data_IF_798506761938
#
_entry.id   IF_798506761938
#
_cell.length_a   1.000
_cell.length_b   1.000
_cell.length_c   1.000
_cell.angle_alpha   90.00
_cell.angle_beta   90.00
_cell.angle_gamma   90.00
#
_symmetry.space_group_name_H-M   'P 1'
#
loop_
_entity.id
_entity.type
_entity.pdbx_description
1 polymer ?
#
# COMPACT_ATOMS: atom_id res chain seq x y z
N UNK A 1 47.63 -30.25 4.75
CA UNK A 1 48.14 -29.28 5.95
C UNK A 1 49.88 -29.29 5.96
N UNK A 2 49.80 -27.51 6.09
CA UNK A 2 50.95 -27.07 5.98
C UNK A 2 50.59 -25.50 7.18
N UNK A 3 51.01 -25.79 8.45
CA UNK A 3 50.90 -24.46 9.40
C UNK A 3 52.37 -23.81 9.37
N UNK A 4 51.64 -22.79 9.37
CA UNK A 4 53.27 -21.81 9.73
C UNK A 4 52.62 -21.38 10.98
N UNK A 5 53.24 -21.44 11.95
CA UNK A 5 54.04 -20.78 13.30
C UNK A 5 54.91 -20.28 13.00
N UNK A 6 55.16 -18.46 13.42
CA UNK A 6 56.19 -17.77 14.21
C UNK A 6 55.63 -16.41 14.74
N UNK A 7 55.13 -16.25 15.93
CA UNK A 7 55.23 -15.78 17.14
C UNK A 7 56.56 -14.13 16.50
N UNK A 8 55.88 -13.54 17.26
CA UNK A 8 56.13 -12.22 18.12
C UNK A 8 55.32 -11.39 18.87
N UNK A 9 55.33 -11.95 20.58
CA UNK A 9 55.84 -11.41 21.02
C UNK A 9 55.59 -10.35 21.71
N UNK A 10 54.76 -10.17 22.97
CA UNK A 10 54.36 -9.52 23.69
C UNK A 10 55.08 -8.02 24.14
N UNK A 11 54.71 -6.28 24.02
CA UNK A 11 55.48 -5.44 25.03
C UNK A 11 54.24 -5.21 25.86
N UNK A 12 54.15 -5.41 27.26
CA UNK A 12 53.29 -5.17 28.17
C UNK A 12 53.96 -3.81 28.65
N UNK A 13 53.20 -2.59 28.58
CA UNK A 13 53.03 -1.65 29.54
C UNK A 13 52.05 -1.21 30.27
N UNK A 14 52.51 -1.32 31.84
CA UNK A 14 51.66 -0.98 32.70
C UNK A 14 51.05 0.20 33.15
N UNK A 15 49.96 0.34 32.75
CA UNK A 15 49.04 1.30 34.20
C UNK A 15 48.93 2.43 34.21
N UNK A 16 48.41 3.29 33.77
CA UNK A 16 47.56 4.10 35.23
C UNK A 16 45.91 4.05 34.79
N UNK A 17 45.59 3.40 36.07
CA UNK A 17 44.11 3.70 36.22
C UNK A 17 44.01 4.95 36.38
N UNK A 18 43.10 5.97 35.50
CA UNK A 18 42.31 6.65 35.86
C UNK A 18 40.95 6.25 35.73
N UNK A 19 39.84 6.16 37.16
CA UNK A 19 38.78 6.07 37.04
C UNK A 19 38.47 7.73 37.34
N UNK A 20 37.79 8.18 36.24
CA UNK A 20 36.88 9.24 36.00
C UNK A 20 35.50 8.89 36.02
N UNK A 21 34.94 8.75 37.25
CA UNK A 21 33.82 8.38 37.34
C UNK A 21 33.05 10.19 36.75
N UNK A 22 32.37 10.04 35.35
CA UNK A 22 31.75 10.61 34.90
C UNK A 22 30.29 10.28 35.13
N UNK A 23 29.98 10.83 35.72
CA UNK A 23 28.09 10.56 36.17
C UNK A 23 26.99 10.46 34.76
N UNK A 24 26.01 9.38 35.03
CA UNK A 24 25.39 9.85 34.45
C UNK A 24 24.22 10.80 34.62
N UNK A 25 24.26 11.52 33.30
CA UNK A 25 23.27 12.51 33.22
C UNK A 25 22.26 11.71 32.55
N UNK A 26 21.02 11.55 33.04
CA UNK A 26 20.41 11.25 33.53
C UNK A 26 19.50 12.32 32.34
N UNK A 27 19.10 12.31 31.60
CA UNK A 27 18.35 13.15 30.62
C UNK A 27 17.02 13.24 31.11
N UNK A 28 17.12 13.37 32.08
CA UNK A 28 15.23 14.06 32.92
C UNK A 28 14.36 14.41 31.69
N UNK A 29 13.35 13.19 31.11
CA UNK A 29 12.39 13.93 30.51
C UNK A 29 11.90 14.86 31.78
N UNK A 30 11.66 16.31 31.36
CA UNK A 30 10.77 17.62 31.98
C UNK A 30 9.92 16.92 31.47
N UNK A 31 9.15 16.25 32.59
CA UNK A 31 7.25 16.60 32.01
C UNK A 31 7.23 18.14 32.55
N UNK A 32 6.86 18.58 31.38
CA UNK A 32 6.11 20.02 31.47
C UNK A 32 4.53 19.73 32.50
N UNK A 33 4.33 19.40 33.23
CA UNK A 33 3.22 19.72 34.10
C UNK A 33 2.42 20.45 33.35
N UNK A 34 1.55 19.82 32.28
CA UNK A 34 0.30 20.13 31.57
C UNK A 34 -1.04 20.32 31.97
N UNK A 35 -1.65 21.48 32.83
CA UNK A 35 -2.27 21.56 33.61
C UNK A 35 -3.65 21.21 32.79
N UNK A 36 -4.06 19.91 33.56
CA UNK A 36 -5.27 19.06 33.04
C UNK A 36 -6.40 20.09 32.43
N UNK A 37 -6.73 20.66 31.40
CA UNK A 37 -7.70 20.78 30.95
C UNK A 37 -8.59 20.07 30.45
N UNK A 38 -9.66 19.61 31.37
CA UNK A 38 -10.58 18.46 31.58
C UNK A 38 -10.98 19.11 30.05
N UNK A 39 -11.19 18.10 29.18
CA UNK A 39 -11.96 18.59 28.19
C UNK A 39 -12.76 17.59 28.44
N UNK A 40 -14.17 18.61 28.63
CA UNK A 40 -15.67 18.15 28.52
C UNK A 40 -16.21 17.53 27.40
N UNK A 41 -16.58 16.08 27.98
CA UNK A 41 -17.46 15.44 26.98
C UNK A 41 -18.08 16.34 26.05
N UNK A 42 -17.64 16.33 24.60
CA UNK A 42 -18.41 16.30 23.59
C UNK A 42 -19.42 15.94 23.50
N UNK A 43 -20.92 16.27 23.95
CA UNK A 43 -22.42 16.49 23.90
C UNK A 43 -22.51 15.58 22.26
N UNK A 44 -22.81 14.23 23.20
CA UNK A 44 -23.69 13.41 21.77
C UNK A 44 -24.43 14.37 20.87
N UNK A 45 -24.13 14.93 19.79
CA UNK A 45 -25.25 15.20 18.83
C UNK A 45 -25.80 14.10 17.97
N UNK A 46 -27.02 14.57 18.17
CA UNK A 46 -28.06 13.06 17.68
C UNK A 46 -27.40 13.23 16.07
N UNK A 47 -27.15 11.58 15.41
CA UNK A 47 -27.44 11.28 14.04
C UNK A 47 -28.93 11.61 13.61
N UNK A 48 -28.71 12.78 12.87
CA UNK A 48 -29.93 12.83 12.28
C UNK A 48 -30.30 12.11 11.22
N UNK A 49 -31.24 10.93 11.01
CA UNK A 49 -31.31 9.70 9.77
C UNK A 49 -32.64 10.49 9.72
N UNK A 50 -32.47 11.82 8.77
CA UNK A 50 -33.25 12.32 7.93
C UNK A 50 -33.34 11.82 6.43
N UNK A 51 -33.13 10.84 5.98
CA UNK A 51 -33.43 10.14 4.35
C UNK A 51 -32.81 9.13 4.18
N UNK A 52 -33.42 7.58 5.02
CA UNK A 52 -33.62 6.40 5.34
C UNK A 52 -34.76 6.27 5.13
N UNK A 53 -35.29 5.65 3.87
CA UNK A 53 -36.30 5.08 3.41
C UNK A 53 -36.82 4.11 4.58
N UNK A 54 -38.58 4.50 5.19
CA UNK A 54 -38.47 3.04 5.90
C UNK A 54 -38.64 1.90 5.32
N UNK A 55 -38.04 0.79 5.67
CA UNK A 55 -38.69 -0.62 5.07
C UNK A 55 -39.67 -1.09 6.37
N UNK A 56 -40.79 -1.11 5.46
CA UNK A 56 -41.53 -1.74 6.43
C UNK A 56 -41.97 -3.51 6.58
N UNK A 57 -42.26 -3.70 7.90
CA UNK A 57 -42.47 -4.97 8.45
C UNK A 57 -42.10 -5.86 7.68
N UNK A 58 -42.40 -6.14 6.33
CA UNK A 58 -41.94 -7.45 5.57
C UNK A 58 -41.22 -7.57 4.49
N UNK A 59 -40.55 -6.50 4.09
CA UNK A 59 -39.17 -6.31 3.52
C UNK A 59 -39.34 -5.99 2.17
N UNK A 60 -40.18 -5.42 1.72
CA UNK A 60 -40.57 -4.86 0.55
C UNK A 60 -40.89 -3.59 0.37
N UNK A 61 -40.36 -2.53 -0.46
CA UNK A 61 -39.89 -1.16 -0.80
C UNK A 61 -41.73 -0.86 -1.12
N UNK A 62 -42.26 -0.35 -0.43
CA UNK A 62 -43.43 0.06 -0.68
C UNK A 62 -43.25 1.26 -1.94
N UNK A 63 -43.94 0.94 -3.25
CA UNK A 63 -43.96 2.32 -3.88
C UNK A 63 -45.26 2.61 -4.02
N UNK A 64 -45.78 3.50 -3.78
CA UNK A 64 -46.92 4.32 -3.69
C UNK A 64 -47.72 4.23 -5.34
N UNK A 65 -48.30 3.48 -5.74
CA UNK A 65 -49.48 3.27 -7.11
C UNK A 65 -50.39 4.08 -6.24
N UNK A 66 -50.80 5.20 -6.76
CA UNK A 66 -52.28 5.83 -6.90
C UNK A 66 -52.41 6.25 -8.72
N UNK A 67 -52.96 5.63 -9.58
CA UNK A 67 -53.69 5.98 -10.79
C UNK A 67 -54.80 7.02 -10.63
N UNK A 68 -55.00 7.26 -12.15
CA UNK A 68 -56.37 7.53 -13.00
C UNK A 68 -55.95 7.83 -14.02
N UNK A 69 -56.94 7.54 -15.36
CA UNK A 69 -57.01 7.14 -16.22
C UNK A 69 -56.90 7.59 -17.60
N UNK A 70 -56.18 6.81 -18.41
CA UNK A 70 -56.65 7.66 -20.12
C UNK A 70 -56.46 6.52 -20.87
N UNK A 71 -57.40 5.83 -21.63
CA UNK A 71 -57.30 4.89 -22.83
C UNK A 71 -57.24 5.10 -23.90
N UNK A 72 -57.28 4.23 -24.99
CA UNK A 72 -56.05 3.35 -25.66
C UNK A 72 -55.88 3.64 -27.37
N UNK A 73 -54.51 3.40 -27.92
CA UNK A 73 -54.09 3.04 -29.12
C UNK A 73 -52.85 2.74 -29.31
N UNK A 74 -51.92 2.44 -29.31
CA UNK A 74 -52.32 1.15 -30.92
C UNK A 74 -51.02 -0.40 -30.76
N UNK A 75 -51.67 -1.29 -31.29
CA UNK A 75 -51.01 -2.40 -31.54
C UNK A 75 -49.56 -1.99 -31.94
N UNK A 76 -48.63 -2.97 -31.52
CA UNK A 76 -47.31 -3.63 -31.95
C UNK A 76 -46.09 -3.96 -30.67
N UNK A 77 -46.62 -4.97 -30.43
CA UNK A 77 -45.26 -6.04 -30.22
C UNK A 77 -43.80 -5.75 -29.93
N UNK A 78 -43.25 -5.70 -28.78
CA UNK A 78 -42.05 -5.93 -29.05
C UNK A 78 -40.95 -7.39 -29.02
N UNK A 79 -40.53 -7.00 -29.73
CA UNK A 79 -39.51 -8.02 -31.00
C UNK A 79 -38.49 -8.77 -30.23
N UNK A 80 -38.82 -10.12 -29.39
CA UNK A 80 -37.64 -10.68 -28.61
C UNK A 80 -36.55 -10.77 -29.78
N UNK A 81 -35.17 -9.91 -29.19
CA UNK A 81 -34.71 -10.18 -29.90
C UNK A 81 -33.68 -10.94 -29.16
N UNK A 82 -33.35 -12.22 -29.36
CA UNK A 82 -32.83 -13.84 -29.34
C UNK A 82 -31.41 -13.30 -29.56
N UNK A 83 -30.73 -13.47 -28.73
CA UNK A 83 -28.96 -13.15 -29.63
C UNK A 83 -28.56 -14.89 -29.07
N UNK A 84 -29.20 -15.36 -30.57
CA UNK A 84 -27.86 -16.53 -30.56
C UNK A 84 -27.00 -16.56 -31.09
N UNK A 85 -26.06 -16.42 -30.09
CA UNK A 85 -24.61 -16.47 -30.28
C UNK A 85 -24.22 -18.23 -31.14
N UNK A 86 -23.89 -17.89 -32.01
CA UNK A 86 -23.38 -18.27 -33.17
C UNK A 86 -21.56 -18.32 -32.65
N UNK A 87 -20.54 -19.45 -32.65
CA UNK A 87 -19.33 -19.29 -32.50
C UNK A 87 -18.58 -18.80 -34.17
N UNK A 88 -17.81 -17.61 -33.89
CA UNK A 88 -17.40 -18.14 -35.42
C UNK A 88 -16.15 -18.85 -36.03
N UNK A 89 -16.44 -19.24 -36.53
CA UNK A 89 -15.98 -20.53 -37.65
C UNK A 89 -15.21 -20.04 -38.64
N UNK A 90 -13.83 -20.82 -38.52
CA UNK A 90 -12.77 -20.49 -39.69
C UNK A 90 -13.27 -21.31 -41.03
N UNK A 91 -12.62 -20.51 -42.44
CA UNK A 91 -13.05 -20.99 -43.58
C UNK A 91 -13.31 -22.52 -43.57
N UNK A 92 -12.58 -23.45 -43.13
CA UNK A 92 -12.85 -25.17 -42.70
C UNK A 92 -13.32 -25.41 -42.06
N UNK A 93 -14.57 -24.30 -41.17
CA UNK A 93 -15.31 -24.81 -40.45
C UNK A 93 -15.35 -25.24 -39.10
N UNK A 94 -13.88 -25.36 -38.37
CA UNK A 94 -13.69 -25.51 -36.94
C UNK A 94 -13.82 -24.31 -36.40
N UNK A 95 -14.30 -24.91 -34.76
CA UNK A 95 -14.03 -23.79 -34.13
C UNK A 95 -12.98 -23.06 -33.64
N UNK A 96 -12.95 -21.44 -33.86
CA UNK A 96 -11.52 -20.61 -33.64
C UNK A 96 -11.66 -21.15 -32.15
N UNK A 97 -10.31 -22.05 -31.58
CA UNK A 97 -9.82 -21.79 -30.55
C UNK A 97 -8.77 -20.56 -30.44
N UNK A 98 -9.38 -19.51 -29.53
CA UNK A 98 -9.11 -18.15 -28.51
C UNK A 98 -8.25 -19.05 -27.59
N UNK A 99 -6.67 -19.26 -28.49
CA UNK A 99 -5.56 -19.46 -27.19
C UNK A 99 -5.94 -18.07 -25.97
N UNK A 100 -6.20 -18.54 -24.68
CA UNK A 100 -6.11 -17.92 -23.65
C UNK A 100 -4.81 -16.75 -23.49
N UNK A 101 -4.81 -15.64 -23.63
CA UNK A 101 -3.40 -14.96 -23.74
C UNK A 101 -3.63 -14.38 -22.63
N UNK A 102 -2.69 -14.76 -21.22
CA UNK A 102 -2.25 -14.20 -20.54
C UNK A 102 -1.24 -13.46 -20.88
N UNK A 103 -1.05 -12.38 -20.47
CA UNK A 103 -0.21 -11.03 -21.30
C UNK A 103 -0.75 -10.62 -21.88
N UNK A 104 -1.26 -9.49 -22.74
CA UNK A 104 -0.97 -8.37 -22.57
C UNK A 104 -2.05 -6.90 -21.99
N UNK A 105 -1.55 -6.01 -20.87
CA UNK A 105 -2.01 -5.14 -20.37
C UNK A 105 -2.31 -3.98 -22.12
N UNK A 106 -3.58 -4.16 -21.84
CA UNK A 106 -4.27 -2.76 -22.49
C UNK A 106 -4.87 -1.90 -21.23
N UNK A 107 -4.54 -0.99 -21.61
CA UNK A 107 -4.62 0.33 -21.04
C UNK A 107 -6.54 0.11 -21.48
N UNK A 108 -7.33 0.45 -20.46
CA UNK A 108 -8.69 0.75 -20.57
C UNK A 108 -8.64 2.17 -20.51
N UNK A 109 -9.41 2.93 -21.40
CA UNK A 109 -9.55 4.16 -21.19
C UNK A 109 -10.28 5.01 -20.21
N UNK A 110 -11.02 3.67 -19.75
CA UNK A 110 -11.83 4.50 -18.47
C UNK A 110 -11.02 4.56 -16.96
N UNK A 111 -9.59 4.36 -17.03
CA UNK A 111 -8.62 4.49 -15.93
C UNK A 111 -8.64 6.03 -15.63
N UNK A 112 -9.16 6.93 -15.69
CA UNK A 112 -8.80 8.42 -15.64
C UNK A 112 -9.32 8.25 -13.85
N UNK A 113 -9.14 7.88 -13.21
CA UNK A 113 -9.46 8.16 -11.64
C UNK A 113 -9.44 6.98 -10.82
N UNK A 114 -8.83 5.51 -11.30
CA UNK A 114 -8.51 4.48 -10.36
C UNK A 114 -7.42 4.56 -10.49
N UNK A 115 -6.80 3.67 -9.11
CA UNK A 115 -5.41 3.70 -8.65
C UNK A 115 -5.20 1.73 -9.65
N UNK A 116 -4.24 1.92 -10.37
CA UNK A 116 -3.74 0.94 -11.22
C UNK A 116 -3.64 -0.06 -10.10
N UNK A 117 -4.69 -1.31 -9.83
CA UNK A 117 -4.66 -2.63 -9.00
C UNK A 117 -3.87 -3.28 -10.04
N UNK A 118 -2.56 -3.23 -9.51
CA UNK A 118 -1.61 -4.30 -9.56
C UNK A 118 -1.94 -5.37 -9.52
N UNK A 119 -1.67 -6.83 -10.57
CA UNK A 119 -2.52 -8.13 -9.96
C UNK A 119 -1.82 -8.42 -8.28
N UNK A 120 -3.09 -9.11 -7.45
CA UNK A 120 -3.00 -8.32 -5.99
C UNK A 120 -1.59 -9.31 -5.34
N UNK A 121 -0.62 -8.87 -5.00
CA UNK A 121 0.64 -9.65 -4.38
C UNK A 121 0.02 -10.56 -3.11
N UNK A 122 0.03 -11.61 -2.72
CA UNK A 122 -0.01 -12.61 -1.72
C UNK A 122 1.11 -12.00 -0.38
N UNK A 123 0.08 -11.49 0.27
CA UNK A 123 1.18 -11.11 1.36
C UNK A 123 0.63 -12.16 2.98
N UNK A 124 0.20 -12.95 2.90
CA UNK A 124 -0.62 -14.05 3.61
C UNK A 124 0.78 -14.94 4.00
N UNK A 125 0.71 -15.22 5.09
CA UNK A 125 2.19 -16.33 5.78
C UNK A 125 3.14 -15.57 5.83
N UNK A 126 3.61 -14.21 5.98
CA UNK A 126 4.98 -13.64 6.40
C UNK A 126 5.48 -12.86 4.96
N UNK A 127 6.08 -12.46 5.78
CA UNK A 127 6.66 -11.01 4.60
C UNK A 127 8.00 -11.64 4.49
N UNK A 128 8.43 -11.94 2.87
CA UNK A 128 9.73 -12.52 2.78
C UNK A 128 10.58 -11.13 1.89
N UNK A 129 11.61 -11.17 1.22
CA UNK A 129 12.13 -10.09 0.13
C UNK A 129 11.40 -10.18 -0.97
N UNK A 130 11.45 -11.56 -1.45
CA UNK A 130 10.76 -12.13 -2.64
C UNK A 130 9.43 -11.97 -2.76
N UNK A 131 8.98 -12.11 -1.85
CA UNK A 131 7.67 -11.42 -1.95
C UNK A 131 7.60 -9.56 -1.88
N UNK A 132 8.39 -8.74 -2.09
CA UNK A 132 8.20 -7.92 -2.14
C UNK A 132 9.23 -7.25 -2.95
N UNK A 133 9.68 -8.04 -4.10
CA UNK A 133 9.94 -7.69 -5.14
C UNK A 133 9.15 -6.66 -6.47
N UNK A 134 9.48 -5.87 -7.41
CA UNK A 134 8.60 -5.07 -8.10
C UNK A 134 8.07 -3.90 -8.11
N UNK A 135 7.06 -3.53 -9.10
CA UNK A 135 6.49 -2.33 -8.95
C UNK A 135 5.22 -2.59 -8.15
N UNK A 136 5.51 -1.12 -6.59
CA UNK A 136 4.44 -0.77 -6.12
C UNK A 136 4.37 0.66 -6.26
N UNK A 137 2.34 0.99 -5.95
CA UNK A 137 2.30 2.29 -6.24
C UNK A 137 1.45 2.89 -4.55
N UNK A 138 2.45 4.05 -4.48
CA UNK A 138 2.64 4.69 -3.26
C UNK A 138 1.21 5.75 -3.12
N UNK A 139 0.52 5.75 -2.65
CA UNK A 139 -0.74 6.89 -2.24
C UNK A 139 -1.12 7.56 -1.36
N UNK A 140 -0.67 8.99 -1.41
CA UNK A 140 -0.87 10.24 -0.40
C UNK A 140 -1.32 11.29 -1.08
N UNK A 141 -3.15 11.19 0.23
CA UNK A 141 -4.17 12.48 -0.39
C UNK A 141 -4.42 12.18 -1.63
N UNK A 142 -3.82 13.48 -2.92
CA UNK A 142 -4.24 12.99 -4.17
C UNK A 142 -3.73 12.64 -4.88
N UNK A 143 -2.00 12.49 -4.16
CA UNK A 143 -0.66 12.33 -5.18
C UNK A 143 -0.57 10.73 -5.33
N UNK A 144 0.31 9.98 -6.43
CA UNK A 144 0.61 8.32 -6.43
C UNK A 144 1.64 8.38 -6.97
N UNK A 145 2.13 7.77 -6.84
CA UNK A 145 4.00 7.22 -7.21
C UNK A 145 3.97 6.00 -7.30
N UNK A 146 5.07 5.72 -8.46
CA UNK A 146 5.23 4.50 -8.74
C UNK A 146 6.61 4.20 -7.72
N UNK A 147 6.44 3.15 -7.05
CA UNK A 147 8.14 2.52 -6.58
C UNK A 147 8.59 0.74 -6.83
N UNK A 148 9.56 1.19 -7.09
CA UNK A 148 10.15 0.10 -7.82
C UNK A 148 10.98 -1.01 -6.86
N UNK A 149 11.12 -1.97 -6.16
CA UNK A 149 11.90 -2.63 -4.75
C UNK A 149 12.18 -3.77 -5.70
N UNK A 150 13.76 -4.27 -5.66
CA UNK A 150 14.78 -4.93 -6.64
C UNK A 150 15.22 -6.31 -5.51
N UNK A 151 15.75 -7.00 -6.02
CA UNK A 151 16.83 -7.88 -5.16
C UNK A 151 18.33 -7.12 -5.58
N UNK A 152 18.23 -6.58 -5.78
CA UNK A 152 19.88 -6.06 -6.43
C UNK A 152 20.20 -4.81 -5.04
N UNK A 153 21.38 -5.84 -4.41
CA UNK A 153 22.58 -5.27 -2.74
C UNK A 153 22.64 -3.78 -3.25
N UNK A 154 22.10 -2.64 -2.13
CA UNK A 154 23.40 -1.46 -2.51
C UNK A 154 24.54 -1.51 -1.53
N UNK A 155 25.44 -1.87 -2.53
CA UNK A 155 26.65 -1.14 -2.03
C UNK A 155 27.24 -0.85 -0.86
N UNK A 156 28.36 -1.47 0.29
CA UNK A 156 28.74 -1.11 1.59
C UNK A 156 27.15 -1.09 2.09
N UNK A 157 26.09 -1.61 2.01
CA UNK A 157 24.90 -1.88 2.63
C UNK A 157 24.47 -3.02 3.31
N UNK A 158 23.41 -3.22 4.09
CA UNK A 158 22.69 -4.87 4.05
C UNK A 158 21.53 -4.48 3.60
N UNK A 159 20.89 -3.25 2.84
CA UNK A 159 19.81 -3.05 2.02
C UNK A 159 20.06 -3.18 0.50
N UNK A 160 18.30 -3.30 0.28
CA UNK A 160 18.31 -3.52 -1.51
C UNK A 160 18.07 -2.15 -2.31
N UNK A 161 18.22 -1.85 -3.59
CA UNK A 161 18.03 -0.90 -4.29
C UNK A 161 16.43 -0.38 -4.29
N UNK A 162 15.71 0.23 -4.18
CA UNK A 162 14.76 1.15 -4.61
C UNK A 162 14.51 2.49 -5.38
N UNK A 163 13.51 2.70 -6.19
CA UNK A 163 13.86 3.88 -7.42
C UNK A 163 11.96 4.15 -6.94
N UNK A 164 11.83 5.62 -7.19
CA UNK A 164 10.16 6.05 -7.43
C UNK A 164 10.54 7.07 -8.67
N UNK A 165 10.53 6.14 -9.49
CA UNK A 165 10.74 7.54 -10.93
C UNK A 165 9.26 8.41 -10.91
N UNK A 166 9.73 9.79 -11.59
CA UNK A 166 8.96 10.40 -11.72
C UNK A 166 8.05 10.76 -10.38
N UNK A 167 8.45 10.70 -9.47
CA UNK A 167 7.26 10.83 -8.07
C UNK A 167 7.26 12.03 -7.67
N UNK A 168 6.49 12.85 -7.59
CA UNK A 168 6.25 14.21 -7.38
C UNK A 168 6.28 15.04 -5.37
N UNK A 169 6.57 13.36 -4.86
CA UNK A 169 6.15 14.30 -3.15
C UNK A 169 7.57 14.19 -2.97
N UNK A 170 7.87 15.01 -2.10
CA UNK A 170 8.93 15.32 -1.62
C UNK A 170 10.04 14.44 -0.93
N UNK A 171 10.02 13.81 -0.08
CA UNK A 171 10.24 12.43 0.56
C UNK A 171 10.78 11.61 -0.60
N UNK A 172 9.73 11.30 -1.36
CA UNK A 172 9.93 9.50 -1.87
C UNK A 172 10.65 9.97 -3.47
N UNK A 173 11.43 11.10 -3.96
CA UNK A 173 11.86 11.47 -4.42
C UNK A 173 13.12 11.01 -5.07
N UNK A 174 13.77 11.10 -3.46
CA UNK A 174 15.12 10.49 -3.18
C UNK A 174 15.03 9.06 -2.58
N UNK A 175 14.41 7.99 -3.20
CA UNK A 175 14.41 7.06 -2.51
C UNK A 175 15.51 6.08 -3.06
N UNK A 176 16.39 5.37 -2.77
CA UNK A 176 17.49 4.50 -2.81
C UNK A 176 17.94 3.75 -2.66
N UNK A 177 17.51 3.01 -1.63
CA UNK A 177 16.77 1.76 -0.91
C UNK A 177 16.06 1.25 -0.24
N UNK A 178 15.89 -0.05 -0.07
CA UNK A 178 14.77 -0.24 0.80
C UNK A 178 15.55 -1.78 2.01
N UNK A 179 14.63 -1.91 3.38
CA UNK A 179 14.64 -2.91 3.66
C UNK A 179 13.61 -3.59 4.47
N UNK A 180 13.40 -4.85 4.85
CA UNK A 180 12.34 -5.65 5.26
C UNK A 180 12.84 -5.63 6.85
N UNK A 181 11.97 -5.39 7.86
CA UNK A 181 12.63 -5.90 9.03
C UNK A 181 11.10 -6.20 10.25
N UNK A 182 10.91 -7.31 9.96
CA UNK A 182 9.91 -7.67 10.10
C UNK A 182 8.64 -8.13 9.60
N UNK A 183 7.78 -7.31 9.88
CA UNK A 183 6.45 -6.77 9.21
C UNK A 183 6.40 -5.25 8.14
N UNK A 184 7.71 -4.71 8.32
CA UNK A 184 8.15 -3.13 7.96
C UNK A 184 8.93 -3.18 7.35
N UNK A 185 8.41 -2.26 5.73
CA UNK A 185 9.37 -2.11 5.15
C UNK A 185 9.61 -0.46 5.14
N UNK A 186 11.46 -0.44 5.00
CA UNK A 186 11.83 0.91 5.14
C UNK A 186 12.25 1.49 4.52
N UNK A 187 11.91 2.67 4.00
CA UNK A 187 12.43 3.60 2.41
C UNK A 187 13.80 4.06 3.19
N UNK A 188 15.12 4.09 2.25
CA UNK A 188 16.13 5.03 2.83
C UNK A 188 16.65 6.09 1.56
N UNK A 189 17.14 6.98 1.70
CA UNK A 189 17.51 8.14 0.38
C UNK A 189 19.07 7.52 0.60
N UNK A 190 19.95 8.52 -0.62
CA UNK A 190 21.32 8.03 -0.84
C UNK A 190 22.29 8.08 0.68
N UNK A 191 21.63 9.00 1.81
CA UNK A 191 22.46 9.18 2.54
C UNK A 191 22.76 8.07 3.79
N UNK A 192 21.55 7.56 3.56
CA UNK A 192 21.51 6.44 4.32
C UNK A 192 20.06 6.47 5.51
N UNK A 193 19.34 7.75 5.35
CA UNK A 193 18.86 7.97 6.32
C UNK A 193 17.03 7.26 6.26
N UNK A 194 16.55 7.35 6.67
CA UNK A 194 14.40 6.88 6.61
C UNK A 194 14.18 7.78 6.43
N UNK A 195 13.46 7.48 5.50
CA UNK A 195 12.80 8.71 4.34
C UNK A 195 11.36 8.01 4.35
N UNK A 196 10.80 6.56 4.57
CA UNK A 196 9.71 6.28 4.92
C UNK A 196 9.69 4.94 6.37
N UNK A 197 8.70 4.73 6.71
CA UNK A 197 8.40 3.35 7.44
C UNK A 197 6.66 2.69 7.10
N UNK A 198 7.00 1.76 6.72
CA UNK A 198 5.34 1.32 6.16
C UNK A 198 5.42 -0.48 6.83
N UNK A 199 4.15 -0.23 7.45
CA UNK A 199 3.91 -1.84 8.08
C UNK A 199 2.54 -1.95 7.34
N UNK A 200 3.12 -3.88 7.28
CA UNK A 200 1.70 -4.37 6.80
C UNK A 200 0.74 -4.64 7.67
N UNK A 201 -0.77 -4.08 6.62
CA UNK A 201 -1.88 -3.88 7.53
C UNK A 201 -3.19 -4.66 6.63
N UNK A 202 -3.60 -6.03 7.05
CA UNK A 202 -4.20 -7.13 5.80
C UNK A 202 -3.30 -6.88 4.50
N UNK A 203 -4.01 -6.75 3.55
CA UNK A 203 -3.33 -6.77 2.08
C UNK A 203 -2.65 -5.20 2.17
N UNK A 204 -2.14 -4.46 2.47
CA UNK A 204 -1.62 -2.78 2.35
C UNK A 204 -0.77 -2.79 3.09
N UNK A 205 0.32 -1.79 2.20
CA UNK A 205 1.22 -1.03 3.48
C UNK A 205 1.11 0.17 4.26
N UNK A 206 1.09 0.38 5.40
CA UNK A 206 0.54 1.78 5.84
C UNK A 206 1.58 2.46 6.53
N UNK A 207 1.82 3.69 6.21
CA UNK A 207 3.28 4.30 6.87
C UNK A 207 3.19 5.99 6.88
N UNK A 208 4.47 6.54 7.14
CA UNK A 208 5.06 7.73 6.95
C UNK A 208 5.50 8.02 6.50
N UNK A 209 5.63 9.44 6.00
CA UNK A 209 7.26 9.69 5.34
C UNK A 209 7.78 10.88 6.57
N UNK A 210 9.08 10.79 6.40
CA UNK A 210 9.90 11.86 7.38
C UNK A 210 9.28 13.31 6.99
N UNK A 211 8.72 13.42 7.85
CA UNK A 211 7.76 15.11 7.80
C UNK A 211 6.55 14.92 8.46
N UNK A 212 6.14 13.44 8.79
CA UNK A 212 4.77 13.41 9.14
C UNK A 212 3.63 12.69 8.03
N UNK A 213 3.90 13.13 6.75
CA UNK A 213 3.05 12.73 6.08
C UNK A 213 2.34 11.18 5.93
N UNK A 214 0.96 10.79 5.51
CA UNK A 214 0.82 9.56 6.54
C UNK A 214 0.47 9.61 4.35
N UNK A 215 1.21 7.63 4.48
CA UNK A 215 1.28 7.39 2.91
C UNK A 215 0.99 5.92 2.88
N UNK A 216 0.23 5.26 1.96
CA UNK A 216 -0.07 3.68 1.89
C UNK A 216 0.28 3.37 0.22
N UNK A 217 0.79 2.21 0.07
CA UNK A 217 1.61 1.20 -1.11
C UNK A 217 1.01 -0.29 -1.06
N UNK A 218 0.89 -0.63 -2.53
CA UNK A 218 -0.02 -1.28 -2.48
C UNK A 218 0.51 -1.92 -3.65
N UNK A 219 0.40 -3.09 -4.47
CA UNK A 219 0.81 -3.97 -5.13
C UNK A 219 0.58 -5.31 -5.18
#
# INVERSE_FOLDING_TARGET
MRISRRASVSIAVIGVVALALGGCASSGVRTANISTESITPIQNTPVTSSNLPAIGQDGEVQTADAGMPGQPTDLEQPAALNPTLQPPVDQFGQPVQVASTDDTSFVTLDAVGAVPNTPGRDLNGGLTIEKLLGGWTIVSGAEQCKLNLTYTAKTGTSRYRASTPGCGLAGLKVVASWHLVGTQVQLFDEAGDIIASLILSGNRFIGTLAGGQGISMVG
#
